data_IF_259994446824
#
_entry.id   IF_259994446824
#
_cell.length_a   1.000
_cell.length_b   1.000
_cell.length_c   1.000
_cell.angle_alpha   90.00
_cell.angle_beta   90.00
_cell.angle_gamma   90.00
#
_symmetry.space_group_name_H-M   'P 1'
#
loop_
_entity.id
_entity.type
_entity.pdbx_description
1 polymer ?
#
# COMPACT_ATOMS: atom_id res chain seq x y z
N UNK A 1 13.35 -18.62 -24.07
CA UNK A 1 13.53 -18.56 -22.47
C UNK A 1 14.84 -19.68 -21.98
N UNK A 2 15.78 -18.96 -21.27
CA UNK A 2 16.69 -20.20 -21.06
C UNK A 2 16.09 -20.55 -19.52
N UNK A 3 16.22 -21.75 -19.79
CA UNK A 3 15.64 -22.33 -18.10
C UNK A 3 16.49 -22.37 -17.19
N UNK A 4 16.17 -21.76 -16.40
CA UNK A 4 16.89 -21.48 -14.86
C UNK A 4 17.70 -22.88 -14.61
N UNK A 5 18.85 -23.13 -14.58
CA UNK A 5 19.07 -24.51 -13.87
C UNK A 5 19.18 -24.14 -12.49
N UNK A 6 18.37 -24.45 -12.10
CA UNK A 6 18.54 -24.49 -10.53
C UNK A 6 18.80 -26.11 -9.87
N UNK A 7 20.29 -26.17 -9.34
CA UNK A 7 20.11 -27.37 -8.70
C UNK A 7 19.42 -28.04 -8.12
N UNK A 8 18.89 -29.92 -8.39
CA UNK A 8 18.13 -30.11 -8.09
C UNK A 8 17.78 -30.59 -6.41
N UNK A 9 18.81 -30.50 -5.67
CA UNK A 9 18.84 -30.31 -3.59
C UNK A 9 17.99 -28.64 -4.15
N UNK A 10 17.93 -27.53 -4.20
CA UNK A 10 17.16 -26.23 -4.18
C UNK A 10 15.84 -26.56 -4.41
N UNK A 11 15.53 -27.33 -5.61
CA UNK A 11 14.20 -27.62 -6.35
C UNK A 11 13.77 -28.53 -5.06
N UNK A 12 13.91 -29.81 -4.54
CA UNK A 12 13.54 -30.52 -3.70
C UNK A 12 13.82 -29.56 -2.42
N UNK A 13 13.97 -28.87 -1.79
CA UNK A 13 14.09 -28.03 -0.89
C UNK A 13 12.81 -27.64 -1.06
N UNK A 14 12.52 -26.55 -1.86
CA UNK A 14 11.41 -25.57 -2.46
C UNK A 14 10.23 -26.34 -2.55
N UNK A 15 10.40 -27.73 -2.91
CA UNK A 15 9.11 -28.23 -3.26
C UNK A 15 8.82 -28.76 -1.35
N UNK A 16 9.93 -29.23 -0.93
CA UNK A 16 9.38 -29.37 0.83
C UNK A 16 9.02 -28.55 1.70
N UNK A 17 9.74 -27.40 1.33
CA UNK A 17 8.56 -25.84 2.06
C UNK A 17 7.41 -25.46 1.23
N UNK A 18 6.84 -25.81 0.11
CA UNK A 18 5.89 -25.90 -0.04
C UNK A 18 4.98 -26.62 -0.23
N UNK A 19 5.17 -28.59 0.32
CA UNK A 19 4.60 -29.28 0.54
C UNK A 19 4.22 -29.04 1.68
N UNK A 20 4.94 -28.56 3.09
CA UNK A 20 5.12 -28.26 4.23
C UNK A 20 4.29 -27.10 4.74
N UNK A 21 4.32 -26.16 3.55
CA UNK A 21 3.08 -24.81 3.89
C UNK A 21 1.70 -25.76 3.33
N UNK A 22 1.77 -26.70 2.29
CA UNK A 22 0.57 -27.51 2.05
C UNK A 22 -0.13 -28.50 3.36
N UNK A 23 0.25 -28.44 4.51
CA UNK A 23 -0.29 -29.75 5.44
C UNK A 23 -1.68 -29.73 5.79
N UNK A 24 -1.98 -30.58 5.75
CA UNK A 24 -3.83 -31.29 4.90
C UNK A 24 -4.63 -30.38 5.99
N UNK A 25 -4.35 -29.74 7.40
CA UNK A 25 -5.83 -29.38 8.04
C UNK A 25 -6.00 -27.74 7.85
N UNK A 26 -7.29 -28.01 7.11
CA UNK A 26 -7.74 -26.59 6.60
C UNK A 26 -8.13 -25.69 7.66
N UNK A 27 -8.21 -24.43 8.19
CA UNK A 27 -9.55 -23.52 8.46
C UNK A 27 -10.05 -23.34 6.99
N UNK A 28 -11.58 -23.22 7.24
CA UNK A 28 -12.39 -23.21 6.23
C UNK A 28 -12.30 -21.83 5.33
N UNK A 29 -11.04 -20.84 5.59
CA UNK A 29 -11.19 -20.31 4.73
C UNK A 29 -9.28 -19.50 4.65
N UNK A 30 -8.69 -19.56 3.33
CA UNK A 30 -7.47 -19.15 2.94
C UNK A 30 -6.57 -19.69 3.07
N UNK A 31 -5.62 -19.58 1.78
CA UNK A 31 -4.07 -20.68 2.25
C UNK A 31 -3.36 -19.80 3.42
N UNK A 32 -2.40 -20.56 4.09
CA UNK A 32 -2.05 -20.11 4.78
C UNK A 32 -0.59 -19.66 4.34
N UNK A 33 -0.89 -18.16 4.34
CA UNK A 33 0.01 -16.82 4.05
C UNK A 33 1.35 -17.04 5.29
N UNK A 34 2.33 -17.59 4.70
CA UNK A 34 3.87 -17.59 6.09
C UNK A 34 5.05 -18.10 5.04
N UNK A 35 4.67 -18.87 3.81
CA UNK A 35 6.18 -19.09 3.30
C UNK A 35 6.72 -17.55 2.85
N UNK A 36 8.15 -16.93 3.35
CA UNK A 36 9.07 -15.51 3.19
C UNK A 36 9.10 -15.76 1.12
N UNK A 37 8.98 -17.26 0.67
CA UNK A 37 9.17 -17.19 -0.38
C UNK A 37 7.96 -17.20 -1.73
N UNK A 38 6.30 -16.98 -0.48
CA UNK A 38 5.62 -16.63 -1.18
C UNK A 38 5.62 -15.68 -1.99
N UNK A 39 5.99 -14.40 -2.06
CA UNK A 39 5.50 -13.23 -2.69
C UNK A 39 7.12 -13.43 -4.12
N UNK A 40 8.04 -14.20 -4.00
CA UNK A 40 8.94 -14.19 -5.11
C UNK A 40 8.54 -15.22 -5.90
N UNK A 41 7.54 -16.31 -5.59
CA UNK A 41 7.38 -17.48 -6.09
C UNK A 41 6.16 -16.56 -6.66
N UNK A 42 5.27 -15.69 -6.20
CA UNK A 42 4.07 -15.55 -7.23
C UNK A 42 4.83 -14.02 -8.16
N UNK A 43 5.88 -13.72 -7.57
CA UNK A 43 6.16 -12.91 -9.08
C UNK A 43 7.01 -13.25 -9.81
N UNK A 44 7.64 -14.96 -9.87
CA UNK A 44 8.47 -15.89 -11.04
C UNK A 44 7.27 -16.33 -11.86
N UNK A 45 6.31 -16.83 -11.34
CA UNK A 45 4.67 -17.51 -11.43
C UNK A 45 4.09 -16.45 -13.14
N UNK A 46 4.28 -14.77 -12.05
CA UNK A 46 3.33 -13.80 -12.94
C UNK A 46 4.33 -13.16 -13.96
N UNK A 47 5.76 -13.76 -14.06
CA UNK A 47 6.47 -13.04 -15.03
C UNK A 47 6.19 -13.42 -16.27
N UNK A 48 6.27 -11.92 -17.10
CA UNK A 48 6.19 -12.49 -18.54
C UNK A 48 4.74 -11.85 -18.70
N UNK A 49 3.70 -11.72 -17.78
CA UNK A 49 2.19 -11.34 -18.02
C UNK A 49 2.83 -9.51 -18.54
N UNK A 50 3.44 -8.61 -18.31
CA UNK A 50 3.80 -7.42 -18.79
C UNK A 50 4.32 -7.64 -20.42
N UNK A 51 4.82 -8.77 -21.53
CA UNK A 51 4.71 -8.49 -22.30
C UNK A 51 3.39 -8.70 -23.37
N UNK A 52 2.30 -8.56 -22.54
CA UNK A 52 0.83 -9.01 -23.34
C UNK A 52 0.70 -7.52 -23.28
N UNK A 53 0.76 -6.25 -22.62
CA UNK A 53 -0.02 -5.16 -22.63
C UNK A 53 0.73 -4.24 -21.70
N UNK A 54 1.51 -2.97 -21.97
CA UNK A 54 1.85 -1.96 -21.03
C UNK A 54 0.82 -1.97 -20.06
N UNK A 55 2.06 -2.78 -18.97
CA UNK A 55 1.49 -2.54 -17.57
C UNK A 55 2.52 -1.89 -16.28
N UNK A 56 1.39 -1.87 -15.27
CA UNK A 56 2.15 -1.61 -14.28
C UNK A 56 2.37 -2.73 -13.08
N UNK A 57 3.03 -3.62 -12.52
CA UNK A 57 2.27 -4.53 -11.47
C UNK A 57 3.36 -4.55 -10.36
N UNK A 58 2.53 -5.24 -9.28
CA UNK A 58 3.00 -4.71 -7.56
C UNK A 58 2.67 -5.89 -7.03
N UNK A 59 3.42 -7.13 -7.28
CA UNK A 59 2.92 -8.44 -6.73
C UNK A 59 2.41 -8.67 -7.57
N UNK A 60 0.55 -9.06 -7.27
CA UNK A 60 -0.75 -10.19 -7.84
C UNK A 60 -1.66 -8.92 -8.25
N UNK A 61 -1.49 -7.93 -7.99
CA UNK A 61 -1.99 -6.47 -7.99
C UNK A 61 -1.40 -5.55 -9.49
N UNK A 62 -2.54 -5.62 -10.70
CA UNK A 62 -1.59 -4.80 -11.89
C UNK A 62 -2.91 -3.95 -12.47
N UNK A 63 -2.37 -3.22 -13.23
CA UNK A 63 -3.04 -2.24 -14.08
C UNK A 63 -2.16 -2.24 -15.31
N UNK A 64 -3.30 -2.65 -16.31
CA UNK A 64 -3.20 -2.26 -18.04
C UNK A 64 -3.71 -0.78 -18.46
N UNK A 65 -2.62 -0.48 -18.70
CA UNK A 65 -2.96 1.02 -19.38
C UNK A 65 -3.44 0.79 -21.33
N UNK A 66 -4.79 0.83 -21.72
CA UNK A 66 -5.18 0.82 -22.73
C UNK A 66 -5.43 1.85 -23.86
N UNK A 67 -5.18 1.53 -25.00
CA UNK A 67 -4.66 3.22 -25.81
C UNK A 67 -6.07 3.22 -26.43
N UNK A 68 -6.75 3.91 -27.33
CA UNK A 68 -7.84 4.09 -27.86
C UNK A 68 -8.56 3.19 -29.07
N UNK A 69 -7.49 2.26 -29.31
CA UNK A 69 -7.76 1.69 -30.74
C UNK A 69 -7.52 0.10 -30.15
N UNK A 70 -7.07 -0.05 -28.61
CA UNK A 70 -7.02 -0.90 -28.03
C UNK A 70 -8.58 -1.81 -27.61
N UNK A 71 -8.63 -3.77 -28.02
CA UNK A 71 -9.95 -4.21 -27.70
C UNK A 71 -9.56 -4.24 -25.82
N UNK A 72 -10.26 -4.03 -25.29
CA UNK A 72 -9.87 -4.22 -23.60
C UNK A 72 -10.87 -5.86 -23.01
N UNK A 73 -11.64 -6.70 -24.13
CA UNK A 73 -12.26 -8.02 -23.83
C UNK A 73 -10.81 -8.98 -24.38
N UNK A 74 -10.57 -8.88 -25.24
CA UNK A 74 -9.55 -9.32 -25.76
C UNK A 74 -7.85 -9.73 -25.20
N UNK A 75 -7.71 -8.06 -24.47
CA UNK A 75 -6.54 -8.05 -23.96
C UNK A 75 -6.70 -8.46 -22.68
N UNK A 76 -7.93 -8.96 -21.72
CA UNK A 76 -8.21 -9.47 -20.59
C UNK A 76 -8.21 -11.22 -21.18
N UNK A 77 -9.00 -11.49 -22.08
CA UNK A 77 -8.91 -12.94 -22.64
C UNK A 77 -6.65 -13.42 -22.76
N UNK A 78 -6.45 -12.95 -23.27
CA UNK A 78 -5.16 -12.99 -23.47
C UNK A 78 -4.36 -12.97 -21.89
N UNK A 79 -4.82 -12.01 -21.16
CA UNK A 79 -4.52 -12.36 -19.87
C UNK A 79 -4.84 -13.32 -19.05
N UNK A 80 -6.15 -13.59 -18.88
CA UNK A 80 -6.62 -14.89 -18.46
C UNK A 80 -5.77 -16.73 -19.01
N UNK A 81 -5.79 -16.75 -20.92
CA UNK A 81 -5.06 -17.45 -21.21
C UNK A 81 -4.00 -18.03 -20.21
N UNK A 82 -2.99 -16.44 -20.29
CA UNK A 82 -1.82 -16.37 -19.95
C UNK A 82 -1.91 -17.11 -18.28
N UNK A 83 -2.93 -16.56 -17.81
CA UNK A 83 -3.11 -16.75 -16.05
C UNK A 83 -3.37 -18.85 -15.29
N UNK A 84 -4.19 -19.28 -16.83
CA UNK A 84 -5.20 -20.00 -17.00
C UNK A 84 -3.78 -21.44 -17.10
N UNK A 85 -2.94 -20.87 -17.84
CA UNK A 85 -1.38 -21.86 -18.20
C UNK A 85 -0.77 -22.64 -16.83
N UNK A 86 -0.74 -21.42 -16.14
CA UNK A 86 -0.26 -21.13 -14.86
C UNK A 86 -0.68 -21.70 -13.54
N UNK A 87 -2.13 -22.55 -13.84
CA UNK A 87 -3.57 -22.65 -12.91
C UNK A 87 -3.76 -21.76 -11.81
N UNK A 88 -3.68 -20.33 -12.52
CA UNK A 88 -4.39 -19.22 -11.79
C UNK A 88 -5.77 -18.93 -12.64
N UNK A 89 -6.40 -18.32 -12.05
CA UNK A 89 -8.08 -17.74 -12.08
C UNK A 89 -7.72 -16.56 -11.94
N UNK A 90 -8.37 -15.51 -12.57
CA UNK A 90 -8.79 -13.79 -12.61
C UNK A 90 -9.83 -14.12 -11.78
N UNK A 91 -10.44 -13.35 -10.48
CA UNK A 91 -10.85 -12.53 -10.20
C UNK A 91 -11.98 -11.68 -10.72
N UNK A 92 -13.05 -12.16 -11.09
CA UNK A 92 -13.82 -11.38 -12.02
C UNK A 92 -14.59 -10.19 -11.38
N UNK A 93 -14.74 -10.31 -10.06
CA UNK A 93 -15.33 -9.85 -9.28
C UNK A 93 -14.10 -7.85 -8.95
N UNK A 94 -12.81 -8.37 -8.85
CA UNK A 94 -11.96 -7.40 -8.90
C UNK A 94 -11.74 -6.78 -10.00
N UNK A 95 -11.47 -7.34 -11.26
CA UNK A 95 -11.14 -6.72 -12.71
C UNK A 95 -12.28 -5.66 -13.24
N UNK A 96 -12.02 -4.70 -12.87
CA UNK A 96 -12.78 -3.46 -13.59
C UNK A 96 -11.73 -2.70 -14.70
N UNK A 97 -12.69 -2.50 -15.84
CA UNK A 97 -12.08 -1.79 -16.61
C UNK A 97 -13.25 -0.33 -16.47
N UNK A 98 -12.10 0.72 -16.83
CA UNK A 98 -12.50 2.14 -15.87
C UNK A 98 -11.67 3.12 -16.60
N UNK A 99 -12.29 4.17 -17.26
CA UNK A 99 -11.82 5.14 -17.94
C UNK A 99 -10.89 6.23 -16.66
N UNK A 100 -9.80 6.27 -17.29
CA UNK A 100 -8.62 7.09 -16.65
C UNK A 100 -9.33 8.57 -15.98
N UNK A 101 -10.36 9.16 -16.68
CA UNK A 101 -11.41 10.22 -16.29
C UNK A 101 -12.16 9.94 -15.16
N UNK A 102 -12.36 8.26 -14.99
CA UNK A 102 -13.46 8.24 -13.92
C UNK A 102 -12.48 7.91 -12.20
N UNK A 103 -11.20 7.62 -12.77
CA UNK A 103 -10.15 6.89 -11.67
C UNK A 103 -10.27 5.32 -11.45
N UNK A 104 -9.07 5.30 -10.80
CA UNK A 104 -9.26 3.81 -10.30
C UNK A 104 -8.47 3.87 -8.98
N UNK A 105 -8.34 2.30 -8.17
CA UNK A 105 -7.53 2.49 -7.09
C UNK A 105 -6.95 1.64 -7.27
N UNK A 106 -5.14 2.02 -7.07
CA UNK A 106 -4.34 1.18 -6.94
C UNK A 106 -3.01 1.55 -5.89
N UNK A 107 -3.02 0.22 -4.46
CA UNK A 107 -2.10 0.14 -3.74
C UNK A 107 -2.44 1.44 -2.44
N UNK A 108 -3.98 1.61 -2.75
CA UNK A 108 -4.50 2.32 -1.40
C UNK A 108 -4.12 3.77 -1.26
N UNK A 109 -3.91 4.41 -3.15
CA UNK A 109 -4.10 5.14 -3.94
C UNK A 109 -5.12 5.13 -4.63
N UNK A 110 -5.99 6.53 -4.95
CA UNK A 110 -6.82 6.72 -6.06
C UNK A 110 -6.13 7.65 -7.18
N UNK A 111 -5.98 7.08 -8.48
CA UNK A 111 -5.80 8.04 -10.20
C UNK A 111 -7.04 8.75 -10.78
N UNK A 112 -6.87 9.58 -11.06
CA UNK A 112 -8.02 10.25 -11.41
C UNK A 112 -7.12 10.92 -12.35
N UNK A 113 -7.32 11.34 -13.99
CA UNK A 113 -7.55 12.50 -14.50
C UNK A 113 -8.27 13.23 -15.17
N UNK A 114 -8.20 14.37 -14.74
CA UNK A 114 -8.69 15.40 -14.31
C UNK A 114 -9.00 15.79 -16.21
N UNK A 115 -10.39 16.47 -16.32
CA UNK A 115 -10.51 16.84 -17.69
C UNK A 115 -10.03 18.29 -17.89
N UNK A 116 -9.24 18.85 -17.41
CA UNK A 116 -8.27 19.62 -17.58
C UNK A 116 -7.04 19.23 -18.54
N UNK A 117 -6.84 18.35 -18.20
CA UNK A 117 -5.80 17.04 -18.41
C UNK A 117 -4.73 16.90 -17.47
N UNK A 118 -4.77 17.17 -15.70
CA UNK A 118 -4.00 17.26 -14.97
C UNK A 118 -4.27 15.77 -14.28
N UNK A 119 -3.24 15.30 -14.18
CA UNK A 119 -2.76 14.34 -13.73
C UNK A 119 -3.41 14.13 -11.72
N UNK A 120 -4.33 13.40 -10.90
CA UNK A 120 -4.33 13.81 -9.04
C UNK A 120 -4.21 12.31 -9.20
N UNK A 121 -3.43 12.43 -8.00
CA UNK A 121 -2.80 11.07 -7.09
C UNK A 121 -3.74 11.57 -5.19
N UNK A 122 -5.27 10.83 -5.28
CA UNK A 122 -5.35 11.14 -3.47
C UNK A 122 -5.54 9.45 -3.29
N UNK A 123 -5.20 9.68 -1.83
CA UNK A 123 -5.30 8.40 -0.64
C UNK A 123 -6.69 7.64 -1.49
N UNK A 124 -6.68 6.44 -1.14
CA UNK A 124 -8.43 5.84 -1.73
C UNK A 124 -9.59 5.81 -0.74
N UNK A 125 -10.63 5.63 -1.10
CA UNK A 125 -11.69 5.94 -0.09
C UNK A 125 -11.58 4.71 0.98
N UNK A 126 -10.73 3.66 0.65
CA UNK A 126 -11.61 2.45 1.62
C UNK A 126 -9.91 2.47 2.39
N UNK A 127 -8.99 3.19 2.05
CA UNK A 127 -7.48 3.36 2.65
C UNK A 127 -8.17 4.34 4.25
N UNK A 128 -8.17 5.29 3.74
CA UNK A 128 -8.67 6.19 4.52
C UNK A 128 -9.58 5.66 5.56
N UNK A 129 -10.84 5.03 5.47
CA UNK A 129 -11.40 4.17 5.84
C UNK A 129 -11.12 3.34 7.21
N UNK A 130 -9.99 2.58 6.65
CA UNK A 130 -9.55 1.40 7.29
C UNK A 130 -8.45 2.33 8.30
N UNK A 131 -7.73 3.74 8.07
CA UNK A 131 -7.42 4.44 8.91
C UNK A 131 -8.10 5.05 9.74
N UNK A 132 -9.56 5.38 9.66
CA UNK A 132 -10.28 5.96 10.41
C UNK A 132 -10.98 5.02 11.46
N UNK A 133 -11.16 3.60 10.74
CA UNK A 133 -11.70 2.92 11.86
C UNK A 133 -10.48 2.32 12.96
N UNK A 134 -9.19 2.55 12.79
CA UNK A 134 -8.17 1.93 13.64
C UNK A 134 -7.89 3.01 14.68
N UNK A 135 -7.90 4.86 14.35
CA UNK A 135 -8.24 5.62 14.97
C UNK A 135 -9.27 5.95 15.72
N UNK A 136 -10.27 5.53 15.10
CA UNK A 136 -11.77 5.61 16.44
C UNK A 136 -11.22 4.85 17.57
N UNK A 137 -11.27 3.33 16.79
CA UNK A 137 -11.51 2.10 17.75
C UNK A 137 -10.18 2.35 19.16
N UNK A 138 -8.88 3.40 18.79
CA UNK A 138 -7.85 3.65 19.76
C UNK A 138 -8.60 5.00 20.67
N UNK A 139 -9.34 5.80 20.05
CA UNK A 139 -9.98 6.92 20.88
C UNK A 139 -11.21 6.74 21.69
N UNK A 140 -11.69 5.69 21.10
CA UNK A 140 -13.42 5.16 21.70
C UNK A 140 -13.03 4.43 22.98
N UNK A 141 -11.70 4.04 23.05
CA UNK A 141 -11.11 2.82 24.14
C UNK A 141 -11.33 3.72 25.51
N UNK A 142 -12.39 3.45 26.45
CA UNK A 142 -12.30 4.00 27.65
C UNK A 142 -11.25 3.24 29.05
N UNK A 143 -10.73 2.46 28.38
CA UNK A 143 -9.57 2.14 29.56
C UNK A 143 -8.49 2.74 29.19
N UNK A 144 -7.84 3.50 28.30
CA UNK A 144 -7.06 4.05 27.57
C UNK A 144 -6.85 5.31 28.12
N UNK A 145 -5.93 6.02 28.74
CA UNK A 145 -5.46 7.35 29.30
C UNK A 145 -5.95 8.70 28.21
N UNK A 146 -5.97 9.49 28.04
CA UNK A 146 -6.73 10.20 26.96
C UNK A 146 -4.52 10.41 26.62
N UNK A 147 -3.26 10.29 27.12
CA UNK A 147 -2.14 10.73 27.06
C UNK A 147 -1.29 9.19 26.08
N UNK A 148 -2.17 8.20 26.58
CA UNK A 148 -1.87 7.12 26.12
C UNK A 148 -2.58 7.04 24.70
N UNK A 149 -3.50 7.21 24.63
CA UNK A 149 -4.80 7.97 23.05
C UNK A 149 -3.62 8.21 22.37
N UNK A 150 -3.20 9.38 22.69
CA UNK A 150 -2.26 10.33 21.87
C UNK A 150 -1.23 9.85 21.02
N UNK A 151 -0.24 9.20 22.32
CA UNK A 151 1.14 7.93 21.88
C UNK A 151 0.88 7.13 20.79
N UNK A 152 -0.22 6.15 21.04
CA UNK A 152 -0.94 5.56 20.10
C UNK A 152 -1.27 5.93 18.56
N UNK A 153 -1.73 6.84 18.62
CA UNK A 153 -2.30 7.72 17.47
C UNK A 153 -0.97 8.24 16.55
N UNK A 154 0.12 8.66 17.32
CA UNK A 154 0.90 9.83 16.70
C UNK A 154 1.77 8.47 15.39
N UNK A 155 2.14 7.27 15.71
CA UNK A 155 2.89 6.67 15.06
C UNK A 155 2.08 6.49 13.67
N UNK A 156 0.56 6.07 13.97
CA UNK A 156 -0.10 5.41 12.77
C UNK A 156 -0.59 6.83 12.08
N UNK A 157 -1.32 8.09 12.40
CA UNK A 157 -1.30 9.04 11.77
C UNK A 157 -0.03 9.71 11.04
N UNK A 158 1.05 9.57 11.40
CA UNK A 158 2.70 9.39 11.04
C UNK A 158 3.30 8.52 9.89
N UNK A 159 3.04 7.26 9.86
CA UNK A 159 2.86 6.24 8.85
C UNK A 159 2.08 6.30 7.70
N UNK A 160 0.86 6.64 7.60
CA UNK A 160 0.08 6.97 7.04
C UNK A 160 0.07 8.57 6.25
N UNK A 161 0.58 9.61 6.94
CA UNK A 161 1.04 10.63 6.74
C UNK A 161 2.30 10.32 5.48
N UNK A 162 3.00 9.67 5.69
CA UNK A 162 4.84 9.25 5.54
C UNK A 162 4.40 8.61 3.75
N UNK A 163 3.48 7.25 4.20
CA UNK A 163 2.88 6.96 2.86
C UNK A 163 2.18 7.49 1.67
N UNK A 164 1.30 8.62 1.56
CA UNK A 164 0.42 9.32 0.77
C UNK A 164 1.08 10.85 0.81
N UNK A 165 2.59 10.80 1.18
CA UNK A 165 3.61 12.12 1.25
C UNK A 165 3.49 13.01 -0.12
N UNK A 166 3.48 11.91 -1.24
CA UNK A 166 3.23 11.72 -2.76
C UNK A 166 1.70 12.43 -3.43
N UNK A 167 0.98 12.12 -2.59
CA UNK A 167 -0.34 12.32 -2.88
C UNK A 167 -0.20 13.73 -2.61
N UNK A 168 -1.54 14.56 -3.65
CA UNK A 168 -2.32 15.42 -3.15
C UNK A 168 -2.86 15.76 -1.78
N UNK A 169 -2.59 16.39 -0.64
CA UNK A 169 -3.15 16.11 0.90
C UNK A 169 -3.81 17.06 1.05
N UNK A 170 -4.30 18.41 0.27
CA UNK A 170 -4.80 19.49 0.26
C UNK A 170 -6.46 19.28 0.85
N UNK A 171 -7.18 18.53 0.22
CA UNK A 171 -8.40 18.29 0.71
C UNK A 171 -8.79 17.80 2.62
N UNK A 172 -9.41 18.61 2.67
CA UNK A 172 -10.06 18.48 3.93
C UNK A 172 -10.38 17.03 4.50
N UNK A 173 -10.64 16.10 3.86
CA UNK A 173 -10.52 14.73 4.08
C UNK A 173 -9.58 14.38 4.18
N UNK A 174 -8.00 14.77 3.90
CA UNK A 174 -6.82 14.02 3.31
C UNK A 174 -6.05 15.07 4.58
N UNK A 175 -6.71 16.18 4.69
CA UNK A 175 -5.22 16.68 5.99
C UNK A 175 -6.12 16.22 7.02
N UNK A 176 -6.79 15.41 7.30
CA UNK A 176 -7.43 14.58 8.30
C UNK A 176 -8.17 15.58 9.72
N UNK A 177 -8.70 16.79 9.05
CA UNK A 177 -9.22 17.78 9.40
C UNK A 177 -10.30 17.49 10.02
N UNK A 178 -11.00 16.58 9.95
CA UNK A 178 -12.30 15.66 10.74
C UNK A 178 -12.00 14.95 11.65
N UNK A 179 -10.92 14.41 11.80
CA UNK A 179 -10.59 13.06 12.23
C UNK A 179 -9.91 13.76 13.56
N UNK A 180 -8.80 15.16 13.42
CA UNK A 180 -8.27 15.81 14.20
C UNK A 180 -9.42 16.60 14.96
N UNK A 181 -10.49 17.34 14.50
CA UNK A 181 -11.55 17.41 15.54
C UNK A 181 -12.37 16.86 16.41
N UNK A 182 -12.26 15.30 16.10
CA UNK A 182 -13.08 14.31 16.16
C UNK A 182 -12.86 13.71 17.64
N UNK A 183 -10.61 13.38 17.42
CA UNK A 183 -10.27 13.22 18.68
C UNK A 183 -10.00 14.91 19.62
N UNK A 184 -9.73 15.91 19.17
CA UNK A 184 -9.48 16.77 20.05
C UNK A 184 -10.99 17.20 20.86
N UNK A 185 -12.21 16.93 20.45
CA UNK A 185 -13.54 16.94 21.28
C UNK A 185 -13.72 15.75 22.15
N UNK A 186 -13.39 14.67 21.90
CA UNK A 186 -13.09 13.60 23.22
C UNK A 186 -11.94 13.61 23.87
N UNK A 187 -11.08 14.67 23.52
CA UNK A 187 -10.08 14.67 24.76
C UNK A 187 -10.44 16.36 25.11
N UNK A 188 -11.10 17.07 25.15
CA UNK A 188 -12.01 17.99 25.50
C UNK A 188 -12.84 17.29 26.60
N UNK A 189 -13.33 16.50 26.33
CA UNK A 189 -14.52 15.41 27.30
C UNK A 189 -14.13 15.22 28.72
N UNK A 190 -13.01 14.85 28.41
CA UNK A 190 -11.67 14.46 30.08
C UNK A 190 -11.71 15.73 30.58
N UNK A 191 -12.65 16.04 31.77
CA UNK A 191 -12.75 16.82 32.70
C UNK A 191 -11.28 16.80 33.54
N UNK A 192 -10.04 15.68 33.54
CA UNK A 192 -9.36 16.12 34.13
C UNK A 192 -8.35 16.74 33.53
N UNK A 193 -8.32 17.39 32.34
CA UNK A 193 -7.49 18.22 31.12
C UNK A 193 -7.89 19.20 31.22
N UNK A 194 -7.16 20.37 31.70
CA UNK A 194 -7.44 21.79 30.78
C UNK A 194 -7.40 21.90 29.10
N UNK A 195 -8.07 23.03 28.41
CA UNK A 195 -8.13 23.03 26.91
C UNK A 195 -6.45 22.89 26.44
N UNK A 196 -5.60 23.62 27.29
CA UNK A 196 -4.46 23.78 26.46
C UNK A 196 -3.96 22.47 26.70
N UNK A 197 -3.36 21.67 27.17
CA UNK A 197 -2.93 20.35 27.91
C UNK A 197 -3.91 19.56 26.60
N UNK A 198 -5.28 19.06 26.47
CA UNK A 198 -5.77 18.64 24.99
C UNK A 198 -5.68 18.89 23.64
N UNK A 199 -5.40 19.89 23.49
CA UNK A 199 -4.40 20.95 22.73
C UNK A 199 -2.91 20.33 22.17
N UNK A 200 -2.58 20.38 23.21
CA UNK A 200 -1.10 19.50 23.40
C UNK A 200 -1.26 18.11 22.77
N UNK A 201 -1.88 17.41 23.40
CA UNK A 201 -2.00 15.88 23.38
C UNK A 201 -2.91 15.67 21.73
N UNK A 202 -3.20 16.29 21.11
CA UNK A 202 -4.60 16.00 19.80
C UNK A 202 -2.61 16.66 18.80
N UNK A 203 -1.97 17.80 19.07
CA UNK A 203 -0.90 18.33 18.11
C UNK A 203 0.42 16.96 18.02
N UNK A 204 0.44 16.41 19.02
CA UNK A 204 1.53 15.15 19.46
C UNK A 204 0.39 13.90 18.93
N UNK A 205 -0.24 13.78 18.53
CA UNK A 205 -1.54 12.52 17.69
C UNK A 205 -1.64 12.96 16.58
N UNK A 206 -1.61 13.52 15.71
CA UNK A 206 -1.49 14.62 14.28
C UNK A 206 0.30 15.32 14.18
N UNK A 207 1.32 14.59 14.54
CA UNK A 207 2.46 15.29 14.00
C UNK A 207 2.22 15.66 12.56
N UNK A 208 2.88 17.28 12.43
CA UNK A 208 2.78 17.84 11.11
C UNK A 208 4.33 17.23 10.25
N UNK A 209 3.68 15.93 8.83
CA UNK A 209 4.81 15.89 7.74
C UNK A 209 4.74 16.68 6.97
N UNK A 210 6.13 17.16 6.60
CA UNK A 210 6.17 17.62 5.15
C UNK A 210 6.02 17.15 3.78
N UNK A 211 5.15 17.47 3.33
CA UNK A 211 4.98 16.86 1.79
C UNK A 211 4.68 17.52 0.30
N UNK A 212 5.26 16.93 -0.64
CA UNK A 212 5.70 16.97 -1.90
C UNK A 212 5.25 16.33 -2.85
N UNK A 213 4.27 17.47 -3.05
CA UNK A 213 3.32 16.68 -4.44
C UNK A 213 4.21 16.57 -6.08
N UNK A 214 4.13 15.31 -6.19
CA UNK A 214 4.75 14.57 -7.37
C UNK A 214 6.66 14.31 -7.44
N UNK A 215 7.17 14.37 -6.03
CA UNK A 215 8.18 14.22 -6.25
C UNK A 215 8.41 12.80 -6.11
N UNK A 216 8.68 12.21 -7.45
CA UNK A 216 8.51 10.68 -7.24
C UNK A 216 10.33 10.30 -6.83
N UNK A 217 10.86 10.43 -6.17
CA UNK A 217 12.62 9.55 -6.05
C UNK A 217 12.48 8.46 -6.42
N UNK A 218 12.49 8.45 -7.82
CA UNK A 218 13.10 7.30 -8.95
C UNK A 218 14.36 6.70 -8.50
N UNK A 219 13.78 5.50 -8.08
CA UNK A 219 14.97 4.35 -7.72
C UNK A 219 15.75 4.50 -9.50
N UNK A 220 16.84 4.42 -9.31
CA UNK A 220 17.87 4.45 -10.36
C UNK A 220 17.07 2.85 -10.98
N UNK A 221 17.16 3.01 -12.64
CA UNK A 221 16.42 2.03 -12.75
C UNK A 221 17.38 0.37 -12.89
N UNK A 222 18.78 0.88 -12.77
CA UNK A 222 19.38 -0.31 -12.47
C UNK A 222 19.18 -0.78 -11.31
N UNK A 223 19.15 -0.07 -10.57
CA UNK A 223 19.40 -0.29 -8.79
C UNK A 223 18.38 -1.32 -8.10
N UNK A 224 18.59 -2.53 -8.17
CA UNK A 224 17.48 -3.39 -7.12
C UNK A 224 18.51 -3.40 -5.46
N UNK A 225 17.70 -3.84 -4.37
CA UNK A 225 17.75 -4.41 -3.19
C UNK A 225 18.77 -4.93 -3.44
N UNK A 226 19.25 -6.32 -4.06
CA UNK A 226 20.08 -6.93 -3.88
C UNK A 226 21.20 -6.45 -4.58
N UNK A 227 21.42 -5.63 -5.28
CA UNK A 227 22.57 -5.19 -5.98
C UNK A 227 23.90 -4.94 -5.21
N UNK A 228 23.62 -5.18 -3.92
CA UNK A 228 25.06 -4.99 -2.94
C UNK A 228 24.84 -3.49 -2.58
N UNK A 229 24.47 -2.45 -2.88
CA UNK A 229 24.61 -1.24 -2.93
C UNK A 229 23.99 -0.64 -1.48
N UNK A 230 24.89 -1.44 -0.53
CA UNK A 230 24.46 -1.47 0.72
C UNK A 230 24.32 0.25 1.44
N UNK A 231 25.06 0.81 1.05
CA UNK A 231 24.78 3.00 1.25
C UNK A 231 24.03 3.37 0.58
N UNK A 232 22.97 3.15 -0.62
CA UNK A 232 22.28 3.71 -1.10
C UNK A 232 20.73 3.06 -0.43
N UNK A 233 20.86 2.00 0.02
CA UNK A 233 19.85 1.09 0.55
C UNK A 233 19.53 1.80 1.89
N UNK A 234 20.82 1.80 2.16
CA UNK A 234 20.80 2.45 3.92
C UNK A 234 20.39 3.86 4.09
N UNK A 235 20.84 4.72 3.29
CA UNK A 235 20.56 5.97 3.03
C UNK A 235 19.24 6.12 2.92
N UNK A 236 18.63 5.48 1.92
CA UNK A 236 16.96 5.42 2.05
C UNK A 236 16.36 5.09 2.79
N UNK A 237 16.70 3.54 4.04
CA UNK A 237 16.00 3.41 4.49
C UNK A 237 16.20 4.36 6.12
N UNK A 238 17.53 5.12 6.09
CA UNK A 238 17.64 5.83 7.40
C UNK A 238 16.35 7.31 6.96
N UNK A 239 16.31 7.76 5.66
CA UNK A 239 15.70 8.93 5.59
C UNK A 239 14.28 8.91 5.69
N UNK A 240 13.29 7.30 5.36
CA UNK A 240 12.09 6.87 5.89
C UNK A 240 11.93 6.92 7.37
N UNK A 241 12.54 6.93 8.26
CA UNK A 241 12.55 6.72 9.52
C UNK A 241 13.55 8.05 10.33
N UNK A 242 14.02 9.15 9.41
CA UNK A 242 14.76 10.01 10.42
C UNK A 242 13.60 11.12 9.79
N UNK A 243 12.21 10.83 10.53
CA UNK A 243 11.59 12.93 10.69
C UNK A 243 12.35 13.45 11.55
N UNK A 244 13.10 14.41 10.61
CA UNK A 244 14.21 15.52 11.24
C UNK A 244 13.91 15.75 12.57
N UNK A 245 14.93 15.22 13.50
CA UNK A 245 15.58 15.93 14.29
C UNK A 245 16.47 16.51 14.38
N UNK A 246 16.85 17.81 14.20
CA UNK A 246 17.67 18.96 14.52
C UNK A 246 17.25 19.74 13.39
N UNK A 247 17.18 20.52 13.44
CA UNK A 247 17.74 22.19 14.22
C UNK A 247 16.49 22.99 14.17
#
# INVERSE_FOLDING_TARGET
MTKVIAPQQIKTGLWRCLKAGVSPEFPEQGTPQGGVVSPLLANIALNGIEEIHPSVRYADDMVFFLKPKDNAEKILEKVQQFLAKRGMNISTEKTKITWATTGFDFLGWHFKVQENGKFRCTPSEENYEKLRKKAKAIVNNSVLATATKAKKLSPIIRGWRNYHRYCKMDGSRFSLWYLNQDVFIRFRADKNKGKNEAIKLVNQAFPVVSYSENKFVMVKGEKSPYDGDLLYWSKRNSNLYDGNLTG
#
